data_IF_873722030910
#
_entry.id   IF_873722030910
#
_cell.length_a   1.000
_cell.length_b   1.000
_cell.length_c   1.000
_cell.angle_alpha   90.00
_cell.angle_beta   90.00
_cell.angle_gamma   90.00
#
_symmetry.space_group_name_H-M   'P 1'
#
loop_
_entity.id
_entity.type
_entity.pdbx_description
1 polymer ?
#
# COMPACT_ATOMS: atom_id res chain seq x y z
N UNK A 1 -20.91 75.65 -53.39
CA UNK A 1 -21.23 73.64 -54.16
C UNK A 1 -19.96 73.15 -53.88
N UNK A 2 -19.80 72.58 -52.43
CA UNK A 2 -18.97 71.60 -51.79
C UNK A 2 -19.36 70.29 -52.07
N UNK A 3 -18.84 69.38 -52.83
CA UNK A 3 -19.01 68.03 -53.44
C UNK A 3 -18.80 66.90 -51.87
N UNK A 4 -19.55 66.40 -52.15
CA UNK A 4 -19.06 65.21 -50.58
C UNK A 4 -18.57 64.40 -51.44
N UNK A 5 -17.31 63.63 -50.92
CA UNK A 5 -17.18 62.55 -51.67
C UNK A 5 -16.75 61.59 -50.41
N UNK A 6 -17.51 60.52 -50.49
CA UNK A 6 -18.09 58.83 -49.49
C UNK A 6 -17.23 57.93 -50.20
N UNK A 7 -15.98 57.71 -49.43
CA UNK A 7 -14.89 56.78 -49.08
C UNK A 7 -15.63 55.54 -48.46
N UNK A 8 -15.85 54.15 -48.99
CA UNK A 8 -15.96 53.33 -48.82
C UNK A 8 -14.94 52.56 -48.18
N UNK A 9 -14.47 52.44 -47.07
CA UNK A 9 -13.86 51.50 -46.41
C UNK A 9 -14.34 50.05 -46.37
N UNK A 10 -13.65 48.87 -47.02
CA UNK A 10 -13.90 47.47 -46.97
C UNK A 10 -13.13 47.00 -45.96
N UNK A 11 -13.95 46.36 -44.67
CA UNK A 11 -12.57 45.51 -43.90
C UNK A 11 -12.58 44.15 -44.03
N UNK A 12 -11.43 43.99 -44.00
CA UNK A 12 -10.96 42.29 -44.96
C UNK A 12 -11.04 41.63 -42.95
N UNK A 13 -11.93 40.99 -42.93
CA UNK A 13 -11.67 39.88 -42.16
C UNK A 13 -10.74 39.19 -42.01
N UNK A 14 -9.61 38.76 -41.14
CA UNK A 14 -8.78 38.02 -41.12
C UNK A 14 -9.34 36.74 -40.13
N UNK A 15 -9.87 35.57 -40.22
CA UNK A 15 -10.05 34.70 -39.76
C UNK A 15 -8.63 33.73 -38.93
N UNK A 16 -8.40 34.22 -37.67
CA UNK A 16 -7.69 33.59 -37.09
C UNK A 16 -7.74 32.03 -36.60
N UNK A 17 -7.09 31.16 -37.51
CA UNK A 17 -7.69 29.35 -36.89
C UNK A 17 -6.60 29.73 -35.82
N UNK A 18 -7.13 29.40 -34.92
CA UNK A 18 -6.41 28.90 -33.30
C UNK A 18 -6.09 27.34 -33.37
N UNK A 19 -4.44 27.33 -33.82
CA UNK A 19 -4.04 26.33 -33.74
C UNK A 19 -4.47 25.46 -32.49
N UNK A 20 -5.12 24.44 -32.31
CA UNK A 20 -4.70 23.91 -30.17
C UNK A 20 -3.30 23.05 -30.82
N UNK A 21 -2.21 23.37 -30.60
CA UNK A 21 -1.25 23.18 -29.90
C UNK A 21 -1.57 22.39 -28.89
N UNK A 22 -1.27 20.91 -29.36
CA UNK A 22 -1.49 19.52 -28.54
C UNK A 22 -0.22 19.42 -27.59
N UNK A 23 -0.44 19.35 -26.24
CA UNK A 23 0.02 19.01 -25.12
C UNK A 23 1.39 18.35 -25.90
N UNK A 24 2.81 18.88 -25.28
CA UNK A 24 4.05 18.45 -25.98
C UNK A 24 4.00 17.83 -24.61
N UNK A 25 4.26 16.39 -25.35
CA UNK A 25 4.62 15.29 -24.33
C UNK A 25 6.29 15.54 -23.91
N UNK A 26 6.45 16.46 -22.63
CA UNK A 26 7.42 16.46 -21.92
C UNK A 26 8.81 15.41 -22.11
N UNK A 27 9.63 15.32 -23.19
CA UNK A 27 10.36 14.05 -23.22
C UNK A 27 11.58 14.60 -21.47
N UNK A 28 11.41 13.70 -20.47
CA UNK A 28 12.01 13.55 -19.93
C UNK A 28 13.64 13.70 -19.71
N UNK A 29 14.08 14.83 -19.20
CA UNK A 29 15.49 14.42 -19.02
C UNK A 29 16.35 13.06 -18.63
N UNK A 30 17.40 12.78 -19.60
CA UNK A 30 17.76 11.33 -19.37
C UNK A 30 18.63 11.26 -17.97
N UNK A 31 18.76 12.15 -17.19
CA UNK A 31 19.38 12.30 -15.70
C UNK A 31 18.22 11.91 -14.74
N UNK A 32 16.62 12.60 -14.75
CA UNK A 32 15.92 12.69 -13.94
C UNK A 32 14.98 11.24 -13.58
N UNK A 33 14.94 11.14 -12.53
CA UNK A 33 13.86 10.07 -12.35
C UNK A 33 12.49 10.12 -13.27
N UNK A 34 12.22 8.95 -13.27
CA UNK A 34 10.94 8.50 -13.86
C UNK A 34 9.82 8.81 -13.52
N UNK A 35 9.20 9.82 -13.78
CA UNK A 35 7.74 9.61 -12.64
C UNK A 35 5.93 9.09 -13.65
N UNK A 36 5.82 8.26 -12.63
CA UNK A 36 4.07 7.56 -13.50
C UNK A 36 3.22 8.30 -12.84
N UNK A 37 2.89 9.42 -12.71
CA UNK A 37 2.19 10.19 -11.51
C UNK A 37 0.64 10.30 -12.86
N UNK A 38 1.40 10.36 -14.10
CA UNK A 38 -0.22 10.26 -14.91
C UNK A 38 -1.02 8.58 -15.32
N UNK A 39 -0.19 7.89 -15.21
CA UNK A 39 -0.13 6.46 -14.81
C UNK A 39 -1.10 6.19 -13.10
N UNK A 40 -0.63 6.90 -12.38
CA UNK A 40 -1.22 6.58 -11.10
C UNK A 40 -2.58 7.34 -10.62
N UNK A 41 -2.71 7.85 -11.74
CA UNK A 41 -3.92 8.93 -11.96
C UNK A 41 -5.00 8.23 -12.47
N UNK A 42 -4.53 7.68 -13.70
CA UNK A 42 -5.25 6.69 -14.06
C UNK A 42 -5.80 5.68 -13.01
N UNK A 43 -4.62 5.06 -12.57
CA UNK A 43 -5.21 3.90 -11.65
C UNK A 43 -5.94 4.64 -10.11
N UNK A 44 -5.83 5.69 -10.22
CA UNK A 44 -6.90 6.22 -9.01
C UNK A 44 -8.08 6.84 -9.73
N UNK A 45 -8.30 7.10 -11.10
CA UNK A 45 -9.98 7.03 -11.63
C UNK A 45 -10.48 5.99 -12.43
N UNK A 46 -9.30 4.96 -12.37
CA UNK A 46 -10.25 3.82 -13.28
C UNK A 46 -10.50 2.74 -12.32
N UNK A 47 -9.48 2.49 -11.71
CA UNK A 47 -9.81 1.60 -10.04
C UNK A 47 -10.20 1.39 -8.92
N UNK A 48 -9.96 2.82 -8.86
CA UNK A 48 -9.85 3.27 -7.22
C UNK A 48 -11.06 4.16 -6.83
N UNK A 49 -11.58 4.63 -8.53
CA UNK A 49 -12.87 5.74 -8.18
C UNK A 49 -12.88 6.76 -7.37
N UNK A 50 -11.30 7.67 -7.90
CA UNK A 50 -11.10 8.84 -6.97
C UNK A 50 -11.26 10.10 -8.20
N UNK A 51 -10.94 11.23 -7.63
CA UNK A 51 -11.06 11.81 -8.45
C UNK A 51 -12.16 12.31 -9.41
N UNK A 52 -12.26 13.52 -10.51
CA UNK A 52 -13.50 13.80 -11.19
C UNK A 52 -12.93 14.23 -12.62
N UNK A 53 -11.45 14.10 -12.85
CA UNK A 53 -10.88 14.29 -14.04
C UNK A 53 -11.16 13.69 -15.45
N UNK A 54 -11.59 14.18 -16.95
CA UNK A 54 -12.22 13.51 -17.55
C UNK A 54 -10.99 12.06 -17.97
N UNK A 55 -11.75 11.04 -18.39
CA UNK A 55 -11.29 9.48 -18.79
C UNK A 55 -10.65 9.76 -20.03
N UNK A 56 -9.49 9.39 -20.66
CA UNK A 56 -9.35 9.30 -21.90
C UNK A 56 -9.90 8.59 -23.09
N UNK A 57 -10.30 8.93 -23.69
CA UNK A 57 -11.10 8.50 -25.17
C UNK A 57 -10.86 6.96 -25.05
N UNK A 58 -9.75 6.16 -25.07
CA UNK A 58 -9.39 4.87 -25.37
C UNK A 58 -10.14 4.05 -23.86
N UNK A 59 -10.57 4.87 -22.60
CA UNK A 59 -11.19 4.40 -21.94
C UNK A 59 -12.59 4.14 -21.46
N UNK A 60 -13.32 3.16 -21.67
CA UNK A 60 -14.70 2.87 -21.73
C UNK A 60 -15.13 3.24 -20.58
N UNK A 61 -15.66 4.64 -20.55
CA UNK A 61 -16.51 5.36 -19.42
C UNK A 61 -17.64 4.53 -18.75
N UNK A 62 -18.56 3.62 -19.66
CA UNK A 62 -19.52 2.71 -18.43
C UNK A 62 -19.23 1.52 -17.87
N UNK A 63 -18.06 1.02 -18.58
CA UNK A 63 -17.49 0.22 -17.86
C UNK A 63 -16.93 0.85 -16.43
N UNK A 64 -15.90 1.76 -15.97
CA UNK A 64 -15.63 2.43 -15.70
C UNK A 64 -16.85 3.27 -14.20
N UNK A 65 -17.90 4.06 -14.67
CA UNK A 65 -18.54 3.96 -14.52
C UNK A 65 -19.94 2.84 -13.35
N UNK A 66 -19.96 1.77 -14.21
CA UNK A 66 -20.31 0.82 -13.31
C UNK A 66 -19.28 0.53 -12.58
N UNK A 67 -18.26 0.13 -12.30
CA UNK A 67 -17.08 -0.20 -11.15
C UNK A 67 -17.34 0.88 -10.33
N UNK A 68 -16.99 1.54 -10.49
CA UNK A 68 -17.05 2.56 -9.33
C UNK A 68 -18.57 2.90 -8.49
N UNK A 69 -19.32 2.76 -8.99
CA UNK A 69 -20.79 2.30 -8.68
C UNK A 69 -20.64 1.58 -7.11
N UNK A 70 -20.24 0.03 -7.95
CA UNK A 70 -20.16 -0.85 -6.71
C UNK A 70 -18.75 -0.67 -5.73
N UNK A 71 -17.56 -0.39 -5.94
CA UNK A 71 -16.38 0.55 -5.29
C UNK A 71 -17.01 1.47 -4.30
N UNK A 72 -18.08 2.73 -4.55
CA UNK A 72 -18.49 3.00 -3.71
C UNK A 72 -19.44 2.56 -2.38
N UNK A 73 -19.82 1.79 -2.82
CA UNK A 73 -20.79 0.67 -2.07
C UNK A 73 -19.48 0.19 -0.51
N UNK A 74 -18.68 -0.49 -1.60
CA UNK A 74 -17.59 -1.47 -0.59
C UNK A 74 -16.92 -0.17 0.28
N UNK A 75 -16.30 0.61 -0.43
CA UNK A 75 -16.06 2.26 0.22
C UNK A 75 -16.75 2.54 2.17
N UNK A 76 -18.08 2.17 1.62
CA UNK A 76 -18.94 2.77 2.46
C UNK A 76 -19.26 1.70 3.53
N UNK A 77 -19.17 0.59 3.95
CA UNK A 77 -18.85 -0.46 4.23
C UNK A 77 -17.59 -0.63 4.99
N UNK A 78 -16.48 -0.24 4.29
CA UNK A 78 -15.43 -0.54 4.59
C UNK A 78 -14.87 1.08 6.17
N UNK A 79 -15.63 1.84 5.58
CA UNK A 79 -15.69 3.11 6.50
C UNK A 79 -16.54 2.41 7.47
N UNK A 80 -17.78 2.08 7.75
CA UNK A 80 -18.86 1.65 8.36
C UNK A 80 -18.33 0.83 9.63
N UNK A 81 -17.55 -0.12 9.26
CA UNK A 81 -17.68 -1.47 9.70
C UNK A 81 -15.62 -1.41 10.19
N UNK A 82 -14.76 -0.76 9.72
CA UNK A 82 -13.77 -0.38 9.89
C UNK A 82 -12.93 0.62 10.41
N UNK A 83 -12.86 1.47 9.44
CA UNK A 83 -12.11 2.86 9.11
C UNK A 83 -12.56 3.67 10.76
N UNK A 84 -13.83 4.17 10.59
CA UNK A 84 -14.50 5.08 11.91
C UNK A 84 -14.28 3.93 13.56
N UNK A 85 -14.63 2.92 13.38
CA UNK A 85 -14.67 2.07 14.77
C UNK A 85 -12.78 2.05 14.80
N UNK A 86 -12.11 1.97 14.16
CA UNK A 86 -10.45 1.64 14.36
C UNK A 86 -10.00 2.75 14.71
N UNK A 87 -10.28 3.79 14.24
CA UNK A 87 -9.56 5.23 14.64
C UNK A 87 -10.42 6.00 16.01
N UNK A 88 -11.76 5.72 16.11
CA UNK A 88 -11.93 5.85 17.48
C UNK A 88 -11.18 5.20 18.44
N UNK A 89 -10.36 4.14 18.19
CA UNK A 89 -10.38 2.76 19.12
C UNK A 89 -8.97 2.78 19.54
N UNK A 90 -8.10 3.56 18.15
CA UNK A 90 -6.62 3.79 17.98
C UNK A 90 -6.80 4.69 18.67
N UNK A 91 -7.19 5.76 19.03
CA UNK A 91 -6.69 7.34 19.09
C UNK A 91 -6.41 7.26 20.69
N UNK A 92 -6.99 6.96 21.65
CA UNK A 92 -6.54 6.90 23.66
C UNK A 92 -5.24 5.74 23.21
N UNK A 93 -5.06 5.23 22.19
CA UNK A 93 -4.06 3.90 22.41
C UNK A 93 -2.56 4.34 22.27
N UNK A 94 -2.91 5.45 21.08
CA UNK A 94 -1.35 6.00 20.67
C UNK A 94 -0.59 6.33 21.46
N UNK A 95 0.69 6.76 21.65
CA UNK A 95 1.47 7.73 22.25
C UNK A 95 1.08 8.96 21.95
N UNK A 96 1.63 10.20 22.32
CA UNK A 96 1.11 11.38 21.62
C UNK A 96 2.17 11.58 20.97
N UNK A 97 3.55 11.02 21.02
CA UNK A 97 4.97 11.13 20.47
C UNK A 97 5.11 9.72 19.78
N UNK A 98 4.41 9.18 18.90
CA UNK A 98 4.38 8.34 18.49
C UNK A 98 5.22 8.42 16.88
N UNK A 99 6.31 7.87 16.61
CA UNK A 99 7.12 8.14 15.27
C UNK A 99 6.57 8.37 14.22
N UNK A 100 6.43 9.24 13.36
CA UNK A 100 5.72 9.43 12.25
C UNK A 100 6.32 8.55 11.09
N UNK A 101 7.44 7.65 11.05
CA UNK A 101 8.01 6.62 10.65
C UNK A 101 7.02 5.34 10.15
N UNK A 102 6.70 4.79 9.71
CA UNK A 102 5.97 3.24 9.89
C UNK A 102 6.29 2.38 9.46
N UNK A 103 7.07 1.18 10.28
CA UNK A 103 7.17 -0.16 9.00
C UNK A 103 6.76 -1.25 9.58
N UNK A 104 5.69 -1.46 7.80
CA UNK A 104 4.98 -2.56 7.72
C UNK A 104 5.27 -3.83 6.69
N UNK A 105 6.39 -4.86 7.79
CA UNK A 105 6.81 -6.09 7.47
C UNK A 105 5.76 -7.11 7.07
N UNK A 106 5.64 -7.88 5.93
CA UNK A 106 4.53 -8.65 5.94
C UNK A 106 2.86 -8.27 5.32
N UNK A 107 3.42 -6.63 5.26
CA UNK A 107 1.96 -5.74 4.91
C UNK A 107 1.45 -5.92 3.54
N UNK A 108 1.92 -6.25 2.45
CA UNK A 108 1.52 -6.75 1.02
C UNK A 108 0.96 -5.18 0.59
N UNK A 109 -0.43 -5.55 0.55
CA UNK A 109 -1.51 -4.26 -0.24
C UNK A 109 -2.21 -3.55 0.28
N UNK A 110 -1.99 -3.76 2.49
CA UNK A 110 -2.79 -3.53 3.14
C UNK A 110 -1.87 -2.20 3.87
N UNK A 111 -1.69 -0.74 2.93
CA UNK A 111 -1.57 0.55 3.18
C UNK A 111 -2.96 1.24 4.34
N UNK A 112 -3.56 0.73 3.70
CA UNK A 112 -5.12 1.11 4.17
C UNK A 112 -5.02 1.30 5.89
N UNK A 113 -4.86 -0.26 6.48
CA UNK A 113 -4.45 -0.68 7.57
C UNK A 113 -3.54 0.49 8.31
N UNK A 114 -2.36 0.90 7.98
CA UNK A 114 -1.53 1.57 8.51
C UNK A 114 -1.70 3.42 8.62
N UNK A 115 -2.42 3.63 7.62
CA UNK A 115 -3.16 4.87 7.38
C UNK A 115 -4.46 4.81 8.54
N UNK A 116 -4.76 3.81 8.66
CA UNK A 116 -6.18 3.70 9.74
C UNK A 116 -5.36 4.11 11.31
N UNK A 117 -4.27 3.48 11.30
CA UNK A 117 -3.44 3.18 12.57
C UNK A 117 -2.75 4.03 12.57
N UNK A 118 -2.26 4.88 11.77
CA UNK A 118 -1.44 5.99 12.19
C UNK A 118 -1.26 7.00 11.30
N UNK A 119 -2.70 8.07 11.86
CA UNK A 119 -3.61 9.03 10.42
C UNK A 119 -2.31 9.94 10.41
N UNK A 120 -1.30 10.18 11.31
CA UNK A 120 -0.56 11.33 11.48
C UNK A 120 1.37 10.53 10.83
N UNK A 121 1.36 9.24 10.49
CA UNK A 121 2.39 8.80 9.27
C UNK A 121 2.87 9.96 8.37
N UNK A 122 4.11 10.37 7.75
CA UNK A 122 4.35 10.77 7.27
C UNK A 122 5.24 9.75 6.15
N UNK A 123 5.67 8.61 6.36
CA UNK A 123 6.27 7.77 6.00
C UNK A 123 6.00 6.22 6.13
N UNK A 124 5.62 5.82 4.78
CA UNK A 124 5.26 4.53 5.94
C UNK A 124 5.89 3.33 4.94
N UNK A 125 6.50 2.02 5.47
CA UNK A 125 7.55 1.36 4.48
C UNK A 125 6.55 -0.18 4.29
N UNK A 126 6.10 -0.60 3.09
CA UNK A 126 5.10 -1.95 3.53
C UNK A 126 6.37 -2.91 2.82
N UNK A 127 6.65 -3.97 3.28
CA UNK A 127 7.29 -5.24 2.58
C UNK A 127 6.76 -6.76 2.54
N UNK A 128 6.63 -6.71 1.62
CA UNK A 128 6.16 -8.24 0.73
C UNK A 128 6.93 -8.84 -0.12
N UNK A 129 6.73 -9.86 -0.19
CA UNK A 129 7.17 -11.22 -1.70
C UNK A 129 6.70 -10.17 -3.00
N UNK A 130 5.46 -9.68 -2.86
CA UNK A 130 4.56 -9.28 -4.14
C UNK A 130 5.51 -8.08 -4.46
N UNK A 131 5.43 -7.73 -5.97
CA UNK A 131 6.15 -6.72 -6.37
C UNK A 131 5.28 -5.32 -6.91
N UNK A 132 5.18 -4.46 -7.09
CA UNK A 132 4.73 -3.06 -7.00
C UNK A 132 3.78 -3.30 -8.38
N UNK A 133 4.21 -3.91 -9.15
CA UNK A 133 3.89 -3.79 -11.18
C UNK A 133 4.49 -2.58 -11.81
N UNK A 134 3.82 -3.19 -13.15
CA UNK A 134 3.80 -1.86 -14.29
C UNK A 134 2.62 -1.08 -14.14
N UNK A 135 3.22 0.24 -14.03
CA UNK A 135 1.66 1.41 -13.98
C UNK A 135 1.19 1.48 -15.41
N UNK A 136 1.86 0.98 -16.62
CA UNK A 136 1.55 1.51 -18.01
C UNK A 136 0.55 0.47 -18.78
N UNK A 137 0.33 -0.11 -17.57
CA UNK A 137 -0.36 -1.88 -18.46
C UNK A 137 -2.03 -1.51 -18.55
N UNK A 138 -2.52 -0.66 -17.53
CA UNK A 138 -4.25 -0.14 -17.54
C UNK A 138 -4.10 0.48 -18.89
N UNK A 139 -3.27 1.36 -18.85
CA UNK A 139 -3.85 2.20 -20.32
C UNK A 139 -3.66 1.63 -21.81
N UNK A 140 -2.96 0.17 -21.43
CA UNK A 140 -2.94 -0.60 -23.02
C UNK A 140 -4.03 -1.66 -23.08
N UNK A 141 -5.28 -1.69 -21.88
CA UNK A 141 -6.24 -2.81 -22.18
C UNK A 141 -7.56 -2.50 -22.99
N UNK A 142 -7.69 -3.44 -23.97
CA UNK A 142 -8.88 -3.14 -24.39
C UNK A 142 -10.33 -2.95 -23.68
N UNK A 143 -11.32 -2.63 -23.99
CA UNK A 143 -12.50 -2.55 -23.41
C UNK A 143 -13.06 -4.04 -22.96
N UNK A 144 -12.68 -5.21 -23.42
CA UNK A 144 -13.20 -6.28 -23.23
C UNK A 144 -12.34 -6.78 -21.98
N UNK A 145 -10.89 -6.52 -22.22
CA UNK A 145 -9.52 -6.45 -20.94
C UNK A 145 -10.09 -5.77 -19.87
N UNK A 146 -10.32 -4.42 -20.06
CA UNK A 146 -10.73 -3.60 -19.24
C UNK A 146 -11.55 -4.05 -18.03
N UNK A 147 -13.07 -4.47 -18.71
CA UNK A 147 -14.04 -5.15 -17.91
C UNK A 147 -13.65 -6.60 -17.35
N UNK A 148 -12.91 -7.54 -17.77
CA UNK A 148 -12.69 -8.27 -17.07
C UNK A 148 -11.52 -7.88 -15.65
N UNK A 149 -10.41 -7.32 -16.12
CA UNK A 149 -9.61 -6.42 -14.50
C UNK A 149 -10.74 -6.03 -14.35
N UNK A 150 -11.46 -5.51 -13.89
CA UNK A 150 -12.41 -4.64 -13.39
C UNK A 150 -13.11 -5.44 -12.22
N UNK A 151 -13.53 -6.16 -13.17
CA UNK A 151 -13.99 -7.47 -12.24
C UNK A 151 -13.45 -8.22 -11.42
N UNK A 152 -12.00 -8.88 -11.85
CA UNK A 152 -11.02 -9.18 -10.96
C UNK A 152 -10.47 -8.88 -9.70
N UNK A 153 -10.10 -7.08 -10.24
CA UNK A 153 -10.07 -6.31 -8.79
C UNK A 153 -11.00 -5.96 -7.91
N UNK A 154 -12.54 -5.82 -8.37
CA UNK A 154 -13.30 -6.03 -6.98
C UNK A 154 -13.83 -7.51 -6.24
N UNK A 155 -13.44 -8.66 -7.10
CA UNK A 155 -12.86 -9.68 -6.10
C UNK A 155 -11.69 -9.59 -5.50
N UNK A 156 -10.81 -9.64 -5.91
CA UNK A 156 -9.75 -8.90 -4.92
C UNK A 156 -9.80 -8.10 -3.93
N UNK A 157 -10.11 -6.54 -4.09
CA UNK A 157 -10.37 -5.67 -3.31
C UNK A 157 -11.57 -6.45 -2.39
N UNK A 158 -12.27 -7.22 -2.43
CA UNK A 158 -13.55 -7.49 -1.57
C UNK A 158 -12.52 -8.38 -0.05
N UNK A 159 -11.97 -9.20 -0.53
CA UNK A 159 -10.96 -9.58 0.50
C UNK A 159 -10.12 -8.37 2.04
N UNK A 160 -9.66 -7.46 0.68
CA UNK A 160 -8.87 -6.37 1.28
C UNK A 160 -9.62 -5.69 2.48
N UNK A 161 -10.81 -5.32 1.96
CA UNK A 161 -11.43 -4.02 2.04
C UNK A 161 -12.40 -4.59 3.43
N UNK A 162 -12.95 -5.94 3.61
CA UNK A 162 -13.76 -6.51 4.50
C UNK A 162 -12.66 -7.18 5.72
N UNK A 163 -11.35 -7.60 5.35
CA UNK A 163 -10.26 -7.60 5.88
C UNK A 163 -10.45 -9.31 6.66
N UNK A 164 -10.75 -10.32 5.30
CA UNK A 164 -10.95 -11.55 5.78
C UNK A 164 -9.98 -12.43 4.94
N UNK A 165 -9.00 -11.96 3.84
CA UNK A 165 -8.54 -12.43 2.49
C UNK A 165 -6.87 -12.27 2.73
N UNK A 166 -5.73 -12.96 2.80
CA UNK A 166 -4.57 -12.76 2.33
C UNK A 166 -4.21 -12.00 0.95
N UNK A 167 -3.38 -11.16 1.38
CA UNK A 167 -2.71 -10.52 0.15
C UNK A 167 -2.35 -11.32 -0.85
N UNK A 168 -1.73 -12.56 -0.62
CA UNK A 168 -1.38 -13.71 -1.71
C UNK A 168 -2.79 -14.45 -2.35
N UNK A 169 -3.59 -14.34 -1.95
CA UNK A 169 -4.92 -14.70 -2.27
C UNK A 169 -5.71 -13.34 -3.28
N UNK A 170 -5.31 -12.37 -2.72
CA UNK A 170 -5.98 -11.03 -3.95
C UNK A 170 -5.37 -11.04 -4.76
N UNK A 171 -3.71 -11.07 -4.55
CA UNK A 171 -2.93 -11.24 -6.22
C UNK A 171 -2.90 -12.23 -7.09
N UNK A 172 -3.38 -13.63 -6.67
CA UNK A 172 -3.68 -14.09 -7.81
C UNK A 172 -4.65 -13.91 -8.49
N UNK A 173 -6.01 -13.18 -7.57
CA UNK A 173 -7.24 -12.87 -8.12
C UNK A 173 -6.98 -11.48 -9.55
N UNK A 174 -6.28 -10.81 -8.60
CA UNK A 174 -5.42 -9.76 -9.89
C UNK A 174 -4.65 -10.31 -11.22
N UNK A 175 -3.82 -10.96 -11.27
CA UNK A 175 -3.07 -11.62 -12.11
C UNK A 175 -4.30 -12.23 -13.48
N UNK A 176 -5.50 -12.80 -12.78
CA UNK A 176 -6.29 -13.00 -14.01
C UNK A 176 -6.86 -12.21 -14.99
N UNK A 177 -6.60 -10.63 -14.20
CA UNK A 177 -7.42 -9.59 -14.75
C UNK A 177 -6.40 -8.67 -15.55
N UNK A 178 -5.09 -9.15 -15.57
CA UNK A 178 -4.16 -8.45 -16.51
C UNK A 178 -3.71 -7.18 -16.09
N UNK A 179 -3.95 -6.68 -14.61
CA UNK A 179 -3.22 -5.69 -13.85
C UNK A 179 -2.51 -6.46 -13.00
N UNK A 180 -1.26 -7.03 -12.60
CA UNK A 180 -0.67 -8.03 -11.43
C UNK A 180 0.00 -6.57 -10.67
N UNK A 181 0.59 -6.57 -9.39
CA UNK A 181 1.13 -5.84 -8.59
C UNK A 181 0.33 -5.31 -7.65
N UNK A 182 1.38 -4.42 -6.63
CA UNK A 182 0.23 -3.94 -5.61
C UNK A 182 0.10 -2.92 -5.71
N UNK A 183 0.36 -2.09 -6.54
CA UNK A 183 -0.42 -0.77 -7.05
C UNK A 183 -1.44 -0.47 -6.78
N UNK A 184 -2.65 -0.98 -7.03
CA UNK A 184 -3.72 -0.95 -7.51
C UNK A 184 -4.29 -0.91 -5.98
N UNK A 185 -3.71 -2.03 -4.96
CA UNK A 185 -4.33 -2.13 -3.93
C UNK A 185 -3.95 -1.06 -2.83
N UNK A 186 -2.91 -0.58 -2.88
CA UNK A 186 -1.92 0.98 -1.88
C UNK A 186 -3.14 1.98 -2.81
N UNK A 187 -3.01 2.10 -4.20
CA UNK A 187 -3.84 3.51 -4.84
C UNK A 187 -5.36 3.66 -4.24
N UNK A 188 -5.79 1.96 -3.89
CA UNK A 188 -7.48 2.28 -3.36
C UNK A 188 -7.41 2.33 -2.08
N UNK A 189 -6.40 1.87 -0.98
CA UNK A 189 -6.45 2.07 0.55
C UNK A 189 -6.38 3.28 0.52
N UNK A 190 -5.26 3.93 0.01
CA UNK A 190 -5.49 5.33 0.11
C UNK A 190 -6.66 6.29 -0.94
N UNK A 191 -7.46 6.21 -1.59
CA UNK A 191 -8.38 6.41 -1.77
C UNK A 191 -9.48 6.10 -0.88
N UNK A 192 -10.00 5.06 -0.52
CA UNK A 192 -11.11 4.88 0.21
C UNK A 192 -10.89 5.72 1.41
N UNK A 193 -9.97 6.04 1.74
CA UNK A 193 -9.52 7.06 3.18
C UNK A 193 -9.36 9.01 2.66
N UNK A 194 -10.02 9.32 1.32
CA UNK A 194 -9.88 9.91 1.05
C UNK A 194 -8.56 11.01 0.45
N UNK A 195 -7.39 10.13 0.10
CA UNK A 195 -6.23 10.90 -0.60
C UNK A 195 -6.22 10.60 -2.28
N UNK A 196 -5.62 11.50 -2.59
CA UNK A 196 -4.90 11.71 -3.94
C UNK A 196 -3.51 11.60 -4.08
N UNK A 197 -3.25 10.68 -5.36
CA UNK A 197 -1.44 10.49 -5.64
C UNK A 197 -1.05 11.70 -6.13
N UNK A 198 -0.01 12.07 -5.87
CA UNK A 198 0.81 12.86 -6.04
C UNK A 198 2.42 12.97 -6.84
N UNK A 199 3.01 11.82 -6.80
CA UNK A 199 4.02 11.50 -7.65
C UNK A 199 4.10 9.85 -7.14
N UNK A 200 4.40 9.31 -8.37
CA UNK A 200 4.92 7.85 -8.47
C UNK A 200 6.01 7.28 -9.04
N UNK A 201 6.94 6.77 -8.28
CA UNK A 201 8.18 6.68 -9.17
C UNK A 201 9.12 5.13 -8.26
N UNK A 202 9.94 4.50 -9.50
CA UNK A 202 10.11 3.22 -9.24
C UNK A 202 11.59 3.34 -8.81
N UNK A 203 12.36 2.57 -7.57
CA UNK A 203 13.56 2.61 -7.18
C UNK A 203 14.38 1.09 -6.75
N UNK A 204 15.10 1.16 -6.60
CA UNK A 204 16.38 0.05 -6.31
C UNK A 204 16.58 0.41 -4.79
N UNK A 205 17.10 -0.37 -3.66
CA UNK A 205 17.66 -0.07 -2.86
C UNK A 205 19.58 -0.16 -3.39
N UNK A 206 20.48 0.78 -3.28
CA UNK A 206 22.05 1.20 -2.68
C UNK A 206 22.16 -0.36 -1.98
N UNK A 207 23.73 -0.45 -1.94
CA UNK A 207 24.18 -1.51 -1.38
C UNK A 207 24.36 -1.15 0.25
N UNK A 208 24.28 0.57 0.13
CA UNK A 208 23.86 1.13 2.00
C UNK A 208 23.30 1.59 2.57
N UNK A 209 22.29 1.12 1.06
CA UNK A 209 20.04 0.83 1.93
C UNK A 209 19.67 2.31 1.69
N UNK A 210 20.68 3.00 0.42
CA UNK A 210 19.60 4.55 0.31
C UNK A 210 19.05 4.40 -1.10
N UNK A 211 17.89 5.03 -1.42
CA UNK A 211 17.22 5.09 -2.87
C UNK A 211 17.83 5.62 -3.45
N UNK A 212 17.72 4.70 -4.44
CA UNK A 212 18.40 5.09 -5.97
C UNK A 212 16.88 5.10 -6.81
N UNK A 213 16.34 5.79 -6.87
CA UNK A 213 15.23 6.38 -8.08
C UNK A 213 15.10 5.67 -10.01
N UNK A 214 15.08 5.38 -10.66
CA UNK A 214 14.88 4.63 -11.53
C UNK A 214 14.86 5.58 -12.92
N UNK A 215 15.42 6.41 -13.65
CA UNK A 215 15.25 6.60 -14.80
C UNK A 215 14.78 6.26 -15.94
N UNK A 216 14.25 7.14 -17.04
CA UNK A 216 13.71 6.12 -18.22
C UNK A 216 14.68 5.05 -18.65
N UNK A 217 15.49 5.68 -18.97
CA UNK A 217 17.11 4.65 -19.52
C UNK A 217 17.06 3.67 -18.53
N UNK A 218 17.53 3.72 -17.61
CA UNK A 218 17.26 2.21 -16.70
C UNK A 218 16.38 1.45 -16.83
N UNK A 219 14.68 2.11 -16.78
CA UNK A 219 13.81 1.57 -16.68
C UNK A 219 13.69 0.96 -18.12
N UNK A 220 14.23 1.09 -19.05
CA UNK A 220 14.04 0.35 -20.91
C UNK A 220 15.27 -0.57 -20.61
N UNK A 221 16.44 -0.18 -19.69
CA UNK A 221 17.48 -1.48 -19.92
C UNK A 221 17.51 -2.75 -19.05
N UNK A 222 16.09 -2.36 -18.12
CA UNK A 222 16.07 -3.57 -17.15
C UNK A 222 14.76 -3.86 -18.18
N UNK A 223 15.68 -5.49 -18.40
CA UNK A 223 14.58 -6.98 -19.02
C UNK A 223 13.27 -6.74 -18.24
N UNK A 224 12.21 -7.16 -19.01
CA UNK A 224 11.54 -7.66 -18.82
C UNK A 224 11.65 -9.73 -18.17
N UNK A 225 11.96 -9.31 -16.98
CA UNK A 225 12.09 -10.63 -17.15
C UNK A 225 10.73 -11.86 -17.29
N UNK A 226 10.86 -12.52 -17.97
CA UNK A 226 9.48 -13.92 -18.01
C UNK A 226 9.72 -14.49 -16.70
N UNK A 227 8.71 -14.52 -15.67
CA UNK A 227 8.78 -15.11 -14.24
C UNK A 227 9.42 -16.31 -14.82
N UNK A 228 10.55 -17.29 -14.18
CA UNK A 228 10.95 -18.79 -14.49
C UNK A 228 9.71 -19.18 -13.65
N UNK A 229 8.95 -20.26 -14.29
CA UNK A 229 8.54 -21.19 -13.73
C UNK A 229 9.04 -22.02 -12.37
N UNK A 230 9.39 -21.19 -10.88
CA UNK A 230 9.58 -21.82 -9.49
C UNK A 230 9.24 -22.99 -9.64
N UNK A 231 9.37 -24.09 -9.47
CA UNK A 231 9.01 -25.45 -8.87
C UNK A 231 8.08 -25.00 -7.19
N UNK A 232 6.66 -25.01 -7.43
CA UNK A 232 5.95 -25.00 -6.61
C UNK A 232 5.52 -23.54 -6.29
N UNK A 233 5.70 -22.71 -7.01
CA UNK A 233 5.34 -21.33 -6.06
C UNK A 233 4.90 -20.64 -8.19
N UNK A 234 4.41 -19.29 -7.50
CA UNK A 234 4.03 -18.14 -8.50
C UNK A 234 4.34 -17.82 -9.89
N UNK A 235 3.95 -17.75 -10.73
CA UNK A 235 4.60 -17.65 -12.04
C UNK A 235 3.93 -16.37 -12.39
N UNK A 236 4.73 -15.23 -11.94
CA UNK A 236 4.47 -13.69 -12.07
C UNK A 236 4.91 -13.47 -13.94
N UNK A 237 3.93 -13.65 -15.11
CA UNK A 237 4.38 -14.01 -16.57
C UNK A 237 4.72 -12.90 -17.19
N UNK A 238 4.75 -11.78 -16.28
CA UNK A 238 4.47 -10.47 -17.07
C UNK A 238 5.61 -9.00 -15.52
N UNK A 239 6.09 -9.96 -14.94
CA UNK A 239 7.35 -9.18 -14.22
C UNK A 239 8.68 -8.31 -15.42
N UNK A 240 8.62 -7.14 -14.94
CA UNK A 240 9.61 -6.52 -15.04
C UNK A 240 10.71 -6.04 -14.14
N UNK A 241 11.66 -6.02 -13.65
CA UNK A 241 12.68 -6.23 -11.96
C UNK A 241 12.45 -4.13 -12.11
N UNK A 242 12.26 -3.62 -13.03
CA UNK A 242 12.61 -2.26 -12.66
C UNK A 242 10.89 -1.52 -12.05
N UNK A 243 9.50 -2.16 -11.93
CA UNK A 243 8.57 -2.54 -11.21
C UNK A 243 8.41 -3.35 -9.95
N UNK A 244 9.44 -3.41 -9.21
CA UNK A 244 9.44 -4.39 -7.83
C UNK A 244 9.44 -3.65 -7.02
N UNK A 245 9.90 -2.25 -6.97
CA UNK A 245 9.78 -1.31 -5.72
C UNK A 245 9.10 0.10 -6.16
N UNK A 246 8.07 0.83 -5.09
CA UNK A 246 7.47 1.69 -5.65
C UNK A 246 7.57 2.99 -4.79
N UNK A 247 7.68 3.82 -4.68
CA UNK A 247 7.26 5.26 -4.10
C UNK A 247 5.97 5.63 -4.59
N UNK A 248 5.11 5.87 -3.90
CA UNK A 248 3.90 6.66 -4.08
C UNK A 248 3.77 7.76 -2.86
N UNK A 249 3.81 8.48 -3.38
CA UNK A 249 3.84 10.20 -2.74
C UNK A 249 1.92 10.59 -3.05
N UNK A 250 1.14 10.85 -1.70
CA UNK A 250 0.23 11.69 -1.82
C UNK A 250 -0.13 12.24 -0.55
N UNK A 251 -1.56 12.83 -0.90
CA UNK A 251 -1.76 13.99 0.19
C UNK A 251 -3.47 13.85 0.47
N UNK A 252 -3.87 14.53 1.02
CA UNK A 252 -5.53 14.79 1.41
C UNK A 252 -6.14 15.26 0.44
N UNK A 253 -6.75 14.55 -0.69
CA UNK A 253 -7.46 15.24 -1.56
C UNK A 253 -8.24 16.44 -1.56
N UNK A 254 -8.84 16.68 -0.67
CA UNK A 254 -9.83 17.55 -0.07
C UNK A 254 -8.98 19.15 0.65
N UNK A 255 -7.48 19.11 0.66
CA UNK A 255 -6.75 19.71 1.07
C UNK A 255 -5.37 19.91 0.02
N UNK A 256 -5.39 20.98 -0.90
CA UNK A 256 -4.19 20.63 -1.67
C UNK A 256 -2.75 21.26 -1.29
N UNK A 257 -2.55 22.00 -0.22
CA UNK A 257 -1.82 22.24 0.94
C UNK A 257 -1.50 21.33 1.89
N UNK A 258 -2.21 20.29 2.16
CA UNK A 258 -1.95 19.00 3.13
C UNK A 258 -0.47 18.40 3.07
N UNK A 259 0.33 18.29 4.12
CA UNK A 259 1.29 17.67 4.33
C UNK A 259 1.52 16.67 3.35
N UNK A 260 2.44 15.54 2.36
CA UNK A 260 2.60 14.83 1.61
C UNK A 260 2.69 13.77 2.66
N UNK A 261 2.57 12.52 2.53
CA UNK A 261 3.23 11.13 3.02
C UNK A 261 3.17 10.51 1.88
N UNK A 262 4.48 9.85 2.26
CA UNK A 262 5.92 9.51 1.52
C UNK A 262 4.97 7.68 1.51
N UNK A 263 4.79 6.83 1.05
CA UNK A 263 4.84 5.55 0.65
C UNK A 263 5.98 4.70 0.01
N UNK A 264 6.46 3.90 0.44
CA UNK A 264 7.51 2.91 -0.36
C UNK A 264 6.95 1.63 -0.13
N UNK A 265 6.71 0.80 -0.90
CA UNK A 265 6.16 -0.73 -1.36
C UNK A 265 7.91 -0.93 -1.57
N UNK A 266 8.51 -2.19 -0.70
CA UNK A 266 9.78 -2.75 -1.20
C UNK A 266 9.00 -4.61 -1.20
N UNK A 267 9.60 -5.18 -2.43
CA UNK A 267 9.25 -6.17 -2.79
C UNK A 267 10.72 -6.74 -2.11
N UNK A 268 10.93 -7.78 -0.85
CA UNK A 268 11.73 -8.48 -0.25
C UNK A 268 11.17 -9.44 0.50
N UNK A 269 12.33 -10.73 0.49
CA UNK A 269 12.30 -11.66 1.14
C UNK A 269 12.66 -11.71 2.78
N UNK A 270 12.07 -11.34 3.84
CA UNK A 270 12.90 -11.32 5.15
C UNK A 270 13.25 -12.25 5.98
N UNK A 271 13.01 -13.84 5.38
CA UNK A 271 14.36 -14.65 5.75
C UNK A 271 15.36 -14.15 6.22
N UNK A 272 15.83 -14.48 7.12
CA UNK A 272 17.32 -14.55 7.66
C UNK A 272 18.74 -14.54 6.55
N UNK A 273 18.45 -15.58 6.13
CA UNK A 273 19.36 -15.81 4.60
C UNK A 273 19.19 -14.48 3.53
N UNK A 274 17.91 -13.83 3.33
CA UNK A 274 17.60 -13.30 2.25
C UNK A 274 17.92 -11.43 3.07
N UNK A 275 17.78 -11.71 4.38
CA UNK A 275 17.51 -10.24 5.07
C UNK A 275 18.34 -9.91 5.47
N UNK A 276 19.49 -10.41 6.60
CA UNK A 276 20.40 -10.21 7.08
C UNK A 276 21.80 -9.47 6.40
N UNK A 277 21.92 -8.14 6.67
CA UNK A 277 23.11 -7.35 6.27
C UNK A 277 22.31 -6.98 4.85
N UNK A 278 21.57 -7.18 4.05
CA UNK A 278 20.72 -6.67 2.77
C UNK A 278 21.05 -5.24 2.72
N UNK A 279 20.64 -4.39 1.77
CA UNK A 279 20.11 -2.79 1.75
C UNK A 279 18.94 -2.52 2.47
N UNK A 280 17.89 -3.44 2.01
CA UNK A 280 16.83 -3.24 3.10
C UNK A 280 17.27 -3.53 4.46
N UNK A 281 17.60 -4.13 5.01
CA UNK A 281 17.79 -4.31 6.52
C UNK A 281 18.98 -3.06 7.00
N UNK A 282 20.13 -2.88 6.04
CA UNK A 282 20.55 -0.74 6.51
C UNK A 282 19.32 0.13 5.97
N UNK A 283 18.87 0.15 5.19
CA UNK A 283 17.43 0.97 5.10
C UNK A 283 16.63 1.08 6.14
N UNK A 284 16.00 0.20 7.05
CA UNK A 284 15.19 -0.27 7.94
C UNK A 284 15.84 0.52 9.29
N UNK A 285 17.11 -0.05 9.35
CA UNK A 285 18.32 0.76 10.46
C UNK A 285 18.25 1.79 10.43
N UNK A 286 18.30 2.75 9.24
CA UNK A 286 18.71 4.25 8.73
C UNK A 286 17.61 5.33 9.38
N UNK A 287 16.35 4.21 9.35
CA UNK A 287 15.20 5.27 9.92
C UNK A 287 15.48 5.32 11.27
N UNK A 288 16.06 4.90 12.16
CA UNK A 288 15.93 4.79 13.32
C UNK A 288 14.48 4.22 13.92
N UNK A 289 14.48 5.04 15.39
CA UNK A 289 12.90 4.24 15.44
C UNK A 289 11.89 5.04 14.76
N UNK A 290 11.05 4.04 14.52
CA UNK A 290 9.45 3.95 14.02
C UNK A 290 8.61 3.32 14.60
N UNK A 291 7.48 3.02 14.50
CA UNK A 291 6.08 2.36 14.44
C UNK A 291 6.27 1.54 13.51
N UNK A 292 5.58 0.18 14.22
CA UNK A 292 5.49 -0.93 13.28
C UNK A 292 4.15 -1.37 13.23
N UNK A 293 3.83 -1.79 12.35
CA UNK A 293 2.18 -2.88 11.90
C UNK A 293 3.04 -3.92 11.68
N UNK A 294 1.91 -4.74 12.25
CA UNK A 294 2.16 -6.52 11.52
C UNK A 294 0.77 -7.16 11.68
N UNK A 295 0.37 -7.63 10.50
CA UNK A 295 -0.71 -8.44 10.49
C UNK A 295 -0.62 -10.19 9.57
N UNK A 296 -1.47 -10.75 9.46
CA UNK A 296 -1.17 -11.96 9.02
C UNK A 296 0.03 -12.96 8.89
N UNK A 297 0.47 -12.98 7.48
CA UNK A 297 1.96 -13.49 7.58
C UNK A 297 3.18 -13.33 8.70
N UNK A 298 2.84 -12.51 9.55
CA UNK A 298 3.73 -11.94 10.73
C UNK A 298 3.95 -13.17 11.76
N UNK A 299 3.47 -14.02 11.35
CA UNK A 299 3.83 -15.22 12.21
C UNK A 299 4.56 -15.93 11.92
N UNK A 300 5.71 -15.69 10.62
CA UNK A 300 6.81 -16.05 10.03
C UNK A 300 7.88 -15.66 11.44
N UNK A 301 7.72 -14.10 11.93
CA UNK A 301 8.81 -14.04 13.45
C UNK A 301 8.20 -14.91 14.28
N UNK A 302 7.86 -15.84 14.25
CA UNK A 302 8.03 -16.83 14.89
C UNK A 302 8.97 -18.00 15.45
N UNK A 303 9.33 -18.31 13.78
CA UNK A 303 10.42 -18.87 13.36
C UNK A 303 11.61 -18.50 13.21
N UNK A 304 12.25 -19.20 14.00
CA UNK A 304 14.46 -18.89 14.27
C UNK A 304 14.82 -18.43 12.44
N UNK A 305 14.27 -18.49 11.38
CA UNK A 305 14.73 -17.94 9.96
C UNK A 305 14.24 -16.79 10.03
N UNK A 306 13.19 -16.24 10.77
CA UNK A 306 13.07 -15.04 10.65
C UNK A 306 13.50 -14.40 11.96
N UNK A 307 14.33 -14.47 12.58
CA UNK A 307 14.56 -13.78 13.74
C UNK A 307 15.12 -12.54 13.34
N UNK A 308 16.16 -12.05 12.87
CA UNK A 308 16.43 -10.86 11.96
C UNK A 308 15.62 -9.61 11.66
N UNK A 309 14.47 -9.44 10.99
CA UNK A 309 13.23 -8.84 11.20
C UNK A 309 12.77 -8.50 12.47
N UNK A 310 12.60 -9.58 12.81
CA UNK A 310 11.87 -9.54 14.09
C UNK A 310 13.19 -8.69 15.34
N UNK A 311 13.93 -9.18 15.39
CA UNK A 311 15.03 -8.14 16.64
C UNK A 311 15.18 -7.22 15.93
N UNK A 312 15.22 -6.69 14.54
CA UNK A 312 15.19 -5.33 14.43
C UNK A 312 13.62 -4.63 15.10
N UNK A 313 12.73 -5.22 14.69
CA UNK A 313 11.48 -4.12 14.97
C UNK A 313 11.66 -4.45 16.52
N UNK A 314 12.04 -5.28 17.32
CA UNK A 314 12.26 -5.07 18.91
C UNK A 314 13.68 -3.69 19.06
N UNK A 315 14.53 -3.94 18.50
CA UNK A 315 15.30 -3.10 18.52
C UNK A 315 14.98 -1.21 18.14
N UNK A 316 13.90 -1.05 17.16
CA UNK A 316 13.97 0.15 16.69
C UNK A 316 12.38 0.51 17.05
N UNK A 317 11.28 -0.33 16.78
CA UNK A 317 9.65 0.25 17.25
C UNK A 317 9.56 0.86 18.61
N UNK A 318 9.04 1.68 19.18
CA UNK A 318 8.86 2.96 19.79
C UNK A 318 7.04 1.98 20.01
N UNK A 319 6.79 1.64 19.49
CA UNK A 319 4.57 1.15 19.42
C UNK A 319 4.70 0.23 18.24
N UNK A 320 3.61 -0.52 18.37
CA UNK A 320 3.20 -1.99 17.29
C UNK A 320 1.83 -2.32 17.57
N UNK A 321 1.14 -1.89 16.32
CA UNK A 321 -0.02 -2.64 16.65
C UNK A 321 0.35 -3.99 16.06
N UNK A 322 -0.44 -5.13 16.39
CA UNK A 322 -0.66 -6.86 15.70
C UNK A 322 -1.68 -7.23 16.18
N UNK A 323 -1.58 -8.15 15.22
CA UNK A 323 -3.06 -9.16 15.81
C UNK A 323 -2.30 -10.48 16.59
N UNK A 324 -2.55 -11.67 16.62
CA UNK A 324 -1.85 -12.69 17.55
C UNK A 324 -0.84 -13.25 16.94
N UNK A 325 -0.56 -12.80 15.34
CA UNK A 325 0.53 -13.55 14.64
C UNK A 325 1.86 -12.45 14.85
N UNK A 326 1.97 -11.23 15.68
CA UNK A 326 2.86 -10.31 15.91
C UNK A 326 4.09 -11.30 16.56
N UNK A 327 4.97 -10.20 17.29
CA UNK A 327 6.11 -10.87 18.03
C UNK A 327 5.75 -11.60 19.38
N UNK A 328 6.04 -12.98 19.41
CA UNK A 328 6.11 -13.41 20.38
C UNK A 328 6.24 -12.93 22.03
N UNK A 329 5.04 -13.43 23.31
CA UNK A 329 5.49 -12.33 24.18
C UNK A 329 6.96 -13.13 25.12
N UNK A 330 7.49 -13.86 24.65
CA UNK A 330 9.19 -14.13 25.16
C UNK A 330 10.14 -13.33 24.73
N UNK A 331 10.11 -13.34 23.60
CA UNK A 331 11.03 -11.97 22.69
C UNK A 331 10.54 -10.56 23.22
N UNK A 332 9.48 -9.99 23.27
CA UNK A 332 8.78 -8.97 23.87
C UNK A 332 9.41 -8.37 24.99
N UNK A 333 9.21 -9.38 26.30
CA UNK A 333 9.26 -9.14 27.33
C UNK A 333 10.48 -8.68 27.62
N UNK A 334 11.53 -9.89 26.33
CA UNK A 334 13.39 -9.28 27.07
C UNK A 334 13.70 -8.06 26.40
N UNK A 335 13.06 -7.63 25.47
CA UNK A 335 13.11 -7.11 24.88
C UNK A 335 12.93 -5.79 25.48
N UNK A 336 12.11 -5.14 26.85
CA UNK A 336 11.52 -4.68 27.56
C UNK A 336 10.17 -3.98 27.86
N UNK A 337 9.44 -4.77 26.16
CA UNK A 337 8.26 -4.50 26.04
C UNK A 337 7.09 -5.42 26.85
N UNK A 338 6.20 -4.29 26.85
CA UNK A 338 4.60 -5.31 27.29
C UNK A 338 3.51 -5.47 26.38
N UNK A 339 3.05 -6.08 26.15
CA UNK A 339 1.78 -6.46 25.14
C UNK A 339 0.34 -6.34 26.02
N UNK A 340 -0.30 -5.68 25.75
CA UNK A 340 -1.63 -5.94 26.11
C UNK A 340 -3.00 -5.74 24.61
N UNK A 341 -3.65 -6.52 25.09
CA UNK A 341 -4.42 -7.84 24.36
C UNK A 341 -5.74 -7.22 23.90
N UNK A 342 -6.31 -7.58 22.80
CA UNK A 342 -7.97 -6.95 22.51
C UNK A 342 -8.81 -7.83 21.90
N UNK A 343 -10.12 -8.31 22.27
CA UNK A 343 -10.74 -9.12 21.21
C UNK A 343 -10.39 -10.54 21.88
N UNK A 344 -10.63 -11.31 21.21
CA UNK A 344 -10.46 -13.23 21.91
C UNK A 344 -9.57 -13.82 20.87
N UNK A 345 -8.51 -13.93 21.19
CA UNK A 345 -7.63 -15.21 20.53
C UNK A 345 -7.47 -16.39 21.51
N UNK A 346 -7.77 -17.96 20.66
CA UNK A 346 -7.85 -19.19 21.11
C UNK A 346 -6.82 -20.17 21.19
N UNK A 347 -6.23 -19.65 19.37
CA UNK A 347 -5.04 -20.62 18.89
C UNK A 347 -4.89 -22.07 19.14
N UNK A 348 -3.79 -22.91 18.48
CA UNK A 348 -2.65 -22.06 17.41
C UNK A 348 -3.92 -22.32 16.27
N UNK A 349 -3.70 -20.67 15.47
CA UNK A 349 -4.32 -20.53 14.31
C UNK A 349 -3.75 -20.82 13.04
N UNK A 350 -2.76 -21.88 12.72
CA UNK A 350 -2.02 -22.39 11.86
C UNK A 350 -1.49 -23.77 12.31
N UNK A 351 -1.87 -24.65 12.00
CA UNK A 351 -1.33 -26.33 12.41
C UNK A 351 0.25 -26.36 12.00
N UNK A 352 0.96 -25.71 10.89
CA UNK A 352 2.25 -25.50 10.77
C UNK A 352 3.27 -24.59 11.58
N UNK A 353 2.11 -23.67 12.26
CA UNK A 353 2.93 -22.77 12.80
C UNK A 353 3.63 -23.29 14.00
N UNK A 354 4.37 -22.68 14.63
CA UNK A 354 5.17 -23.24 15.71
C UNK A 354 4.08 -23.25 16.98
N UNK A 355 3.91 -24.35 17.66
CA UNK A 355 2.58 -24.65 18.32
C UNK A 355 2.70 -24.22 20.14
N UNK A 356 4.00 -24.24 20.43
CA UNK A 356 4.23 -23.51 21.63
C UNK A 356 3.92 -21.84 21.34
N UNK A 357 4.15 -21.65 20.47
CA UNK A 357 4.34 -19.86 20.26
C UNK A 357 2.67 -19.20 20.24
N UNK A 358 1.95 -20.48 19.59
CA UNK A 358 0.49 -19.82 19.38
C UNK A 358 -0.21 -20.44 21.00
N UNK A 359 -0.25 -21.17 21.49
CA UNK A 359 -0.63 -21.57 22.84
C UNK A 359 0.38 -20.52 23.99
N UNK A 360 1.76 -20.43 23.77
CA UNK A 360 2.22 -18.88 24.46
C UNK A 360 1.23 -17.41 24.19
N UNK A 361 0.75 -17.19 22.73
CA UNK A 361 0.07 -16.15 21.87
C UNK A 361 -1.81 -16.10 22.98
N UNK A 362 -1.90 -17.65 22.97
CA UNK A 362 -3.27 -17.79 23.24
C UNK A 362 -3.63 -17.33 25.29
N UNK A 363 -2.63 -17.95 25.76
CA UNK A 363 -1.84 -17.46 27.18
C UNK A 363 -1.74 -16.30 27.28
N UNK A 364 -1.50 -15.66 26.50
CA UNK A 364 -1.05 -13.84 26.99
C UNK A 364 -2.78 -13.29 26.69
N UNK A 365 -3.27 -13.48 26.30
CA UNK A 365 -5.46 -12.99 26.07
C UNK A 365 -5.92 -13.53 26.84
N UNK A 366 -5.84 -14.89 27.32
CA UNK A 366 -6.21 -15.43 28.54
C UNK A 366 -5.96 -15.16 29.87
N UNK A 367 -4.95 -14.38 30.20
CA UNK A 367 -4.37 -14.18 31.32
C UNK A 367 -4.28 -12.56 31.78
N UNK A 368 -5.35 -11.79 30.70
CA UNK A 368 -5.62 -10.58 30.66
C UNK A 368 -6.87 -10.24 31.15
N UNK A 369 -7.21 -9.24 31.40
CA UNK A 369 -8.73 -9.03 31.82
C UNK A 369 -9.13 -8.81 29.76
N UNK A 370 -10.05 -9.47 29.81
CA UNK A 370 -10.99 -8.99 28.51
C UNK A 370 -11.51 -7.58 27.90
N UNK A 371 -10.63 -6.98 26.94
CA UNK A 371 -11.04 -5.99 26.40
C UNK A 371 -12.05 -5.90 24.87
N UNK A 372 -13.51 -5.55 24.86
CA UNK A 372 -13.76 -5.48 23.76
C UNK A 372 -12.89 -5.21 22.67
N UNK A 373 -12.71 -5.76 21.35
CA UNK A 373 -12.39 -5.49 19.84
C UNK A 373 -13.68 -4.81 19.18
N UNK A 374 -13.91 -3.58 18.92
CA UNK A 374 -15.15 -3.16 18.06
C UNK A 374 -15.14 -3.25 16.82
N UNK A 375 -14.00 -4.01 15.64
CA UNK A 375 -13.73 -3.84 14.74
C UNK A 375 -13.23 -5.26 14.26
N UNK A 376 -13.15 -6.16 13.14
CA UNK A 376 -12.79 -6.97 13.02
C UNK A 376 -10.89 -6.28 12.31
N UNK A 377 -10.13 -7.31 13.35
CA UNK A 377 -8.59 -7.33 12.91
C UNK A 377 -8.23 -8.69 13.48
N UNK A 378 -6.84 -9.46 12.36
CA UNK A 378 -6.14 -10.35 12.44
C UNK A 378 -6.75 -11.21 11.89
N UNK A 379 -5.86 -12.02 11.85
CA UNK A 379 -6.01 -13.46 10.71
C UNK A 379 -7.40 -14.01 10.94
N UNK A 380 -7.92 -14.59 9.32
CA UNK A 380 -9.67 -14.62 9.34
C UNK A 380 -9.89 -15.99 9.92
N UNK A 381 -9.01 -17.14 10.11
CA UNK A 381 -9.09 -18.36 11.22
C UNK A 381 -9.17 -18.48 12.24
N UNK A 382 -8.68 -17.67 12.92
CA UNK A 382 -8.84 -17.21 14.42
C UNK A 382 -9.85 -16.07 14.90
N UNK A 383 -10.95 -16.94 15.90
CA UNK A 383 -11.98 -15.90 16.17
C UNK A 383 -12.82 -14.69 15.61
N UNK A 384 -12.67 -15.18 14.32
CA UNK A 384 -13.89 -14.32 13.32
C UNK A 384 -12.66 -12.84 13.28
N UNK A 385 -11.32 -13.03 13.22
CA UNK A 385 -11.26 -11.46 12.93
C UNK A 385 -10.65 -10.71 14.09
N UNK A 386 -11.26 -11.18 15.31
CA UNK A 386 -11.74 -10.44 16.98
C UNK A 386 -10.06 -10.09 17.44
N UNK A 387 -9.28 -10.19 17.15
CA UNK A 387 -7.76 -10.16 17.95
C UNK A 387 -6.60 -9.23 17.51
N UNK A 388 -6.30 -8.16 18.64
CA UNK A 388 -5.60 -7.19 18.24
C UNK A 388 -4.76 -7.02 19.67
N UNK A 389 -3.11 -6.75 19.24
CA UNK A 389 -2.03 -6.86 20.37
C UNK A 389 -1.29 -5.50 20.04
N UNK A 390 -1.37 -4.75 21.50
CA UNK A 390 -0.38 -3.45 21.19
C UNK A 390 0.53 -4.01 22.17
N UNK A 391 1.69 -4.12 21.49
CA UNK A 391 3.42 -3.87 22.19
C UNK A 391 4.01 -2.94 21.81
N UNK A 392 3.98 -2.09 23.70
CA UNK A 392 4.93 -0.88 23.95
C UNK A 392 5.67 -1.17 24.88
N UNK A 393 6.82 0.04 25.29
CA UNK A 393 7.83 -0.08 26.25
C UNK A 393 6.87 -0.28 27.05
N UNK A 394 7.87 -0.96 28.05
CA UNK A 394 7.42 -1.09 30.02
C UNK A 394 7.45 0.36 30.18
N UNK A 395 6.49 0.96 31.09
CA UNK A 395 6.85 2.17 31.52
C UNK A 395 8.23 2.17 32.69
N UNK A 396 9.13 3.03 33.08
CA UNK A 396 9.77 2.88 34.16
C UNK A 396 8.97 2.35 35.43
N UNK A 397 9.99 1.44 35.92
CA UNK A 397 9.66 0.75 37.20
C UNK A 397 9.49 2.28 38.18
N UNK A 398 9.14 3.06 38.98
CA UNK A 398 8.79 3.70 39.32
C UNK A 398 10.33 3.78 40.89
#
# INVERSE_FOLDING_TARGET
>A
MRSLVLAVTTAVGAAGVLALAAPAVAVADPGEPADFIADARLFYRVVACGGSEPLPASIDEATVTAHCAEMARRYQHYTDKYVTPARTFFAPLRPATVPAAVVYPFGGGDLGSALVTYPDAREITTISLEHAGDPTRLAKLDKKQLRAALAAFRDASEGLLALYDSTSENMRKLERGGIPGQLSFHITGMTALGFEPVSLKYFTLTPEGGVHYLTASEIEGLASTRARKVKGGWVDTDFSEAFTNMELTFRKASDPTAPLIVHRHIAANLANKAFKDSPLYKHLVAKGKFSALTKAASYLMWADSFSEIRDLLLAHMAWMASDSTGVPPRYARKAGFVQVTYGKFTGPFLEEADKATGEAMAKLWSSQPHRKLPFRYGYPDANANLHLMITQPAEPKP
#
